data_IF_297975926594
#
_entry.id   IF_297975926594
#
_cell.length_a   1.000
_cell.length_b   1.000
_cell.length_c   1.000
_cell.angle_alpha   90.00
_cell.angle_beta   90.00
_cell.angle_gamma   90.00
#
_symmetry.space_group_name_H-M   'P 1'
#
loop_
_entity.id
_entity.type
_entity.pdbx_description
1 polymer ?
#
# COMPACT_ATOMS: atom_id res chain seq x y z
N UNK A 1 -6.51 -21.43 -23.09
CA UNK A 1 -6.63 -19.49 -23.10
C UNK A 1 -5.81 -19.31 -21.90
N UNK A 2 -4.61 -18.99 -21.63
CA UNK A 2 -3.87 -18.34 -20.00
C UNK A 2 -3.21 -17.38 -20.32
N UNK A 3 -3.19 -16.63 -21.59
CA UNK A 3 -2.15 -15.56 -21.78
C UNK A 3 -2.74 -14.39 -21.34
N UNK A 4 -4.32 -13.90 -21.39
CA UNK A 4 -5.07 -12.91 -21.01
C UNK A 4 -4.90 -12.60 -19.70
N UNK A 5 -4.51 -13.23 -18.77
CA UNK A 5 -4.78 -12.95 -17.07
C UNK A 5 -3.52 -12.21 -16.73
N UNK A 6 -2.13 -12.78 -16.99
CA UNK A 6 -1.01 -12.49 -16.47
C UNK A 6 -0.73 -10.77 -17.35
N UNK A 7 -1.17 -10.62 -18.67
CA UNK A 7 -1.13 -9.08 -19.31
C UNK A 7 -2.34 -8.57 -18.49
N UNK A 8 -3.17 -8.85 -17.85
CA UNK A 8 -4.27 -8.02 -17.59
C UNK A 8 -3.71 -7.44 -15.88
N UNK A 9 -3.16 -8.28 -14.94
CA UNK A 9 -2.57 -7.93 -14.34
C UNK A 9 -1.34 -7.16 -14.38
N UNK A 10 -0.51 -7.34 -14.94
CA UNK A 10 0.46 -6.73 -15.23
C UNK A 10 0.58 -5.52 -15.61
N UNK A 11 -1.04 -4.86 -16.80
CA UNK A 11 -1.20 -3.79 -16.82
C UNK A 11 -2.02 -3.40 -15.85
N UNK A 12 -2.63 -3.59 -15.03
CA UNK A 12 -3.40 -3.00 -13.90
C UNK A 12 -2.01 -2.55 -13.03
N UNK A 13 -1.43 -3.01 -12.57
CA UNK A 13 -0.37 -2.82 -11.81
C UNK A 13 0.41 -1.57 -12.49
N UNK A 14 1.02 -1.48 -13.94
CA UNK A 14 1.47 -0.73 -14.19
C UNK A 14 0.32 0.73 -14.53
N UNK A 15 -0.78 0.56 -15.22
CA UNK A 15 -1.65 1.70 -15.11
C UNK A 15 -2.01 2.50 -13.44
N UNK A 16 -2.18 2.06 -12.75
CA UNK A 16 -2.49 2.14 -11.35
C UNK A 16 -1.45 2.61 -10.59
N UNK A 17 0.20 2.50 -10.81
CA UNK A 17 1.27 3.02 -10.12
C UNK A 17 1.39 4.20 -11.52
N UNK A 18 1.34 4.25 -12.06
CA UNK A 18 1.17 5.64 -13.25
C UNK A 18 0.34 6.87 -12.62
N UNK A 19 -0.88 5.91 -12.82
CA UNK A 19 -1.87 7.16 -12.54
C UNK A 19 -2.03 7.58 -10.85
N UNK A 20 -1.53 6.74 -9.97
CA UNK A 20 -1.70 6.72 -8.78
C UNK A 20 -0.45 7.61 -8.59
N UNK A 21 1.06 7.62 -9.15
CA UNK A 21 1.78 8.85 -9.06
C UNK A 21 1.40 9.86 -9.35
N UNK A 22 1.15 10.07 -11.09
CA UNK A 22 0.66 11.35 -11.66
C UNK A 22 -0.56 12.31 -10.46
N UNK A 23 -1.50 11.70 -9.84
CA UNK A 23 -2.45 12.18 -8.99
C UNK A 23 -1.37 12.64 -7.77
N UNK A 24 -0.84 11.78 -7.33
CA UNK A 24 0.36 12.07 -6.41
C UNK A 24 0.84 13.19 -5.98
N UNK A 25 1.36 13.31 -7.31
CA UNK A 25 2.53 14.27 -7.96
C UNK A 25 1.20 15.86 -8.39
N UNK A 26 0.81 15.50 -8.53
CA UNK A 26 0.01 17.03 -8.96
C UNK A 26 -0.66 17.46 -7.85
N UNK A 27 -1.12 16.45 -6.57
CA UNK A 27 -1.52 16.89 -5.43
C UNK A 27 -0.22 17.32 -4.43
N UNK A 28 0.52 16.96 -4.63
CA UNK A 28 1.98 17.61 -3.73
C UNK A 28 1.90 19.04 -4.36
N UNK A 29 2.17 19.24 -5.67
CA UNK A 29 2.54 20.54 -6.27
C UNK A 29 1.60 21.60 -5.65
N UNK A 30 0.44 21.33 -5.66
CA UNK A 30 -0.76 22.00 -5.46
C UNK A 30 -0.70 21.92 -3.76
N UNK A 31 -0.08 21.28 -3.16
CA UNK A 31 -0.15 21.45 -1.72
C UNK A 31 1.84 22.36 -1.41
N UNK A 32 2.76 21.94 -1.90
CA UNK A 32 3.90 22.99 -2.12
C UNK A 32 3.49 24.51 -2.17
N UNK A 33 2.87 24.35 -3.49
CA UNK A 33 2.94 26.06 -4.26
C UNK A 33 1.75 26.61 -3.03
N UNK A 34 0.28 26.09 -2.59
CA UNK A 34 -0.29 26.68 -1.80
C UNK A 34 -0.67 26.42 -0.93
N UNK A 35 -0.57 25.43 -0.40
CA UNK A 35 -0.43 24.98 1.66
C UNK A 35 0.60 25.86 2.24
N UNK A 36 1.73 25.10 1.59
CA UNK A 36 3.16 25.85 2.20
C UNK A 36 3.82 26.70 2.66
N UNK A 37 3.72 27.56 1.20
CA UNK A 37 3.98 28.71 0.80
C UNK A 37 3.01 29.95 1.41
N UNK A 38 1.41 29.58 0.76
CA UNK A 38 0.58 30.80 1.35
C UNK A 38 0.01 30.55 2.42
N UNK A 39 0.14 29.33 3.13
CA UNK A 39 -1.07 29.34 4.65
C UNK A 39 0.14 29.01 5.66
N UNK A 40 1.63 28.18 5.21
CA UNK A 40 2.58 27.91 6.48
C UNK A 40 3.54 28.73 6.60
N UNK A 41 3.75 29.54 5.85
CA UNK A 41 4.99 30.29 5.93
C UNK A 41 4.56 30.93 7.23
N UNK A 42 5.88 32.23 7.39
CA UNK A 42 6.14 33.02 8.86
C UNK A 42 4.97 33.52 9.80
N UNK A 43 3.86 32.96 9.30
CA UNK A 43 2.38 33.67 9.80
C UNK A 43 2.28 32.42 10.94
N UNK A 44 2.12 31.05 11.08
CA UNK A 44 1.75 30.09 12.18
C UNK A 44 3.09 30.03 12.97
N UNK A 45 3.20 30.71 13.98
CA UNK A 45 4.23 30.34 15.36
C UNK A 45 4.02 29.39 16.32
N UNK A 46 2.64 28.34 15.79
CA UNK A 46 2.05 27.10 16.58
C UNK A 46 2.77 25.95 16.19
N UNK A 47 2.78 25.01 16.65
CA UNK A 47 3.28 23.56 16.14
C UNK A 47 2.11 23.08 15.59
N UNK A 48 1.38 23.03 17.11
CA UNK A 48 0.02 22.38 16.60
C UNK A 48 -1.09 22.68 15.28
N UNK A 49 -0.95 23.90 15.01
CA UNK A 49 -1.92 24.16 13.85
C UNK A 49 -1.13 23.91 12.19
N UNK A 50 0.43 23.65 12.40
CA UNK A 50 1.65 23.31 11.57
C UNK A 50 0.84 21.81 11.71
N UNK A 51 1.19 20.77 12.54
CA UNK A 51 0.95 19.38 12.34
C UNK A 51 -0.29 19.48 11.90
N UNK A 52 -1.35 19.91 12.29
CA UNK A 52 -2.78 19.66 11.60
C UNK A 52 -2.67 19.82 10.55
N UNK A 53 -1.97 20.96 9.89
CA UNK A 53 -2.12 20.96 8.49
C UNK A 53 -1.69 20.15 7.59
N UNK A 54 -0.23 19.15 7.86
CA UNK A 54 0.61 18.73 7.34
C UNK A 54 0.17 17.25 7.78
N UNK A 55 -0.84 17.06 8.73
CA UNK A 55 -1.65 15.69 8.82
C UNK A 55 -2.52 15.47 7.49
N UNK A 56 -3.67 16.98 7.58
CA UNK A 56 -4.56 16.89 6.60
C UNK A 56 -3.95 16.79 5.16
N UNK A 57 -2.75 17.58 4.74
CA UNK A 57 -2.03 17.30 3.71
C UNK A 57 -1.74 16.15 3.12
N UNK A 58 -0.94 15.13 4.10
CA UNK A 58 -0.85 14.03 3.68
C UNK A 58 -2.45 13.20 3.46
N UNK A 59 -2.84 13.51 4.78
CA UNK A 59 -4.63 12.42 3.97
C UNK A 59 -4.92 12.64 2.85
N UNK A 60 -4.89 14.04 2.57
CA UNK A 60 -5.40 14.18 1.16
C UNK A 60 -4.50 13.87 -0.07
N UNK A 61 -3.27 13.61 0.22
CA UNK A 61 -2.25 13.46 -0.48
C UNK A 61 -2.59 11.55 -1.21
N UNK A 62 -2.01 10.97 -0.08
CA UNK A 62 -2.51 9.54 0.45
C UNK A 62 -4.11 9.55 -0.26
N UNK A 63 -5.17 9.72 0.11
CA UNK A 63 -6.56 9.50 -0.65
C UNK A 63 -6.40 9.89 -2.18
N UNK A 64 -5.95 10.76 -2.87
CA UNK A 64 -5.61 10.82 -4.01
C UNK A 64 -4.66 9.82 -4.94
N UNK A 65 -3.34 9.13 -4.41
CA UNK A 65 -2.69 7.99 -4.52
C UNK A 65 -3.77 6.98 -4.83
N UNK A 66 -4.82 6.57 -3.88
CA UNK A 66 -5.87 5.36 -3.49
C UNK A 66 -6.64 5.64 -5.08
N UNK A 67 -6.92 6.82 -4.95
CA UNK A 67 -8.11 6.97 -6.21
C UNK A 67 -7.97 6.89 -7.57
N UNK A 68 -6.13 7.26 -7.66
CA UNK A 68 -5.57 7.59 -9.12
C UNK A 68 -5.69 6.22 -9.37
N UNK A 69 -5.04 5.55 -8.56
CA UNK A 69 -4.75 3.90 -8.71
C UNK A 69 -5.61 3.20 -9.10
N UNK A 70 -7.02 3.33 -8.05
CA UNK A 70 -7.87 2.43 -8.42
C UNK A 70 -8.49 2.15 -9.47
N UNK A 71 -8.64 4.00 -9.78
CA UNK A 71 -9.45 4.36 -10.97
C UNK A 71 -8.43 3.74 -12.42
N UNK A 72 -6.93 3.72 -12.47
CA UNK A 72 -6.00 3.43 -13.31
C UNK A 72 -6.43 1.57 -13.79
N UNK A 73 -6.45 0.71 -12.18
CA UNK A 73 -6.72 -0.25 -12.43
C UNK A 73 -7.44 -0.85 -13.45
N UNK A 74 -9.28 0.12 -12.61
CA UNK A 74 -10.24 -0.28 -13.34
C UNK A 74 -10.51 0.38 -14.95
N UNK A 75 -9.79 1.19 -15.11
CA UNK A 75 -9.97 1.57 -16.23
C UNK A 75 -9.41 0.29 -17.70
N UNK A 76 -7.89 -0.28 -16.88
CA UNK A 76 -7.64 -1.08 -17.68
C UNK A 76 -8.88 -2.49 -17.49
N UNK A 77 -9.06 -2.65 -16.34
CA UNK A 77 -10.25 -4.10 -16.13
C UNK A 77 -11.17 -3.81 -17.26
N UNK A 78 -12.00 -2.62 -17.50
CA UNK A 78 -13.17 -2.43 -18.31
C UNK A 78 -12.73 -2.79 -19.39
N UNK A 79 -11.28 -2.54 -19.95
CA UNK A 79 -10.83 -2.30 -21.22
C UNK A 79 -10.42 -3.99 -21.73
N UNK A 80 -10.45 -5.08 -20.73
CA UNK A 80 -10.29 -6.08 -20.83
C UNK A 80 -12.06 -7.24 -20.54
N UNK A 81 -12.72 -6.59 -20.68
CA UNK A 81 -14.12 -6.65 -20.00
C UNK A 81 -14.97 -7.13 -18.43
N UNK A 82 -14.04 -7.06 -17.31
CA UNK A 82 -13.57 -7.40 -16.64
C UNK A 82 -14.30 -6.21 -15.36
N UNK A 83 -15.57 -5.96 -14.90
CA UNK A 83 -16.31 -5.50 -13.82
C UNK A 83 -15.78 -5.29 -12.34
N UNK A 84 -14.80 -4.24 -11.92
CA UNK A 84 -14.25 -4.57 -10.44
C UNK A 84 -15.40 -3.61 -9.75
N UNK A 85 -15.70 -4.30 -8.02
CA UNK A 85 -16.45 -3.68 -7.63
C UNK A 85 -15.30 -2.15 -6.37
N UNK A 86 -15.78 -1.52 -6.57
CA UNK A 86 -15.13 -0.68 -6.25
C UNK A 86 -14.56 -0.52 -4.49
N UNK A 87 -15.38 -1.33 -3.81
CA UNK A 87 -15.04 -1.21 -2.32
C UNK A 87 -14.15 -1.81 -1.58
N UNK A 88 -13.88 -3.28 -2.26
CA UNK A 88 -12.65 -3.87 -1.74
C UNK A 88 -11.82 -3.83 -2.88
N UNK A 89 -11.69 -3.12 -3.84
CA UNK A 89 -10.24 -2.56 -4.81
C UNK A 89 -10.09 -1.17 -3.72
N UNK A 90 -10.64 -0.42 -3.54
CA UNK A 90 -10.65 0.56 -2.43
C UNK A 90 -9.63 0.25 -1.15
N UNK A 91 -10.14 -0.76 -0.56
CA UNK A 91 -9.94 -1.46 0.84
C UNK A 91 -8.00 -1.84 0.62
N UNK A 92 -8.03 -2.89 -0.65
CA UNK A 92 -7.17 -3.15 -0.56
C UNK A 92 -5.87 -2.17 -1.09
N UNK A 93 -6.04 -1.22 -1.80
CA UNK A 93 -5.12 0.16 -2.05
C UNK A 93 -5.06 0.61 -0.89
N UNK A 94 -5.96 0.77 0.11
CA UNK A 94 -5.96 1.42 1.18
C UNK A 94 -4.45 0.43 2.55
N UNK A 95 -5.04 -0.93 2.44
CA UNK A 95 -4.04 -1.74 2.91
C UNK A 95 -2.75 -1.90 2.58
N UNK A 96 -2.39 -2.03 0.99
CA UNK A 96 -1.00 -1.80 0.61
C UNK A 96 0.18 -1.59 1.49
N UNK A 97 0.34 0.22 1.46
CA UNK A 97 0.79 0.65 1.83
C UNK A 97 1.46 0.34 3.59
N UNK A 98 0.44 0.31 4.30
CA UNK A 98 0.90 -0.42 5.65
C UNK A 98 1.10 -1.52 5.80
N UNK A 99 1.04 -2.19 5.10
CA UNK A 99 1.84 -4.23 5.01
C UNK A 99 3.04 -3.67 4.64
N UNK A 100 3.27 -2.62 3.28
CA UNK A 100 5.38 -2.42 3.37
C UNK A 100 5.80 -2.07 4.38
N UNK A 101 5.06 -0.93 5.11
CA UNK A 101 5.53 -0.25 6.34
C UNK A 101 5.63 -1.43 7.26
N UNK A 102 5.11 -2.01 7.58
CA UNK A 102 4.66 -3.44 8.31
C UNK A 102 6.16 -3.99 8.27
N UNK A 103 6.19 -5.05 6.52
CA UNK A 103 7.66 -5.43 6.25
C UNK A 103 8.79 -4.51 6.56
N UNK A 104 8.69 -3.74 6.29
CA UNK A 104 9.84 -2.68 6.62
C UNK A 104 10.29 -2.76 8.10
N UNK A 105 9.40 -2.75 8.90
CA UNK A 105 9.34 -3.05 10.25
C UNK A 105 10.40 -4.45 10.84
N UNK A 106 9.89 -5.10 10.18
CA UNK A 106 10.37 -6.62 9.90
C UNK A 106 12.21 -6.70 10.06
N UNK A 107 12.20 -5.55 9.03
CA UNK A 107 14.07 -5.72 8.84
C UNK A 107 14.84 -5.77 9.78
N UNK A 108 14.19 -4.64 11.28
CA UNK A 108 15.12 -4.55 11.65
C UNK A 108 14.74 -4.70 13.38
N UNK A 109 13.90 -5.61 13.42
CA UNK A 109 13.03 -5.98 15.02
C UNK A 109 14.40 -6.43 15.99
N UNK A 110 14.62 -5.54 16.98
CA UNK A 110 15.59 -6.44 18.06
C UNK A 110 14.65 -7.02 18.57
N UNK A 111 14.66 -8.65 18.24
CA UNK A 111 14.23 -9.95 18.87
C UNK A 111 14.50 -10.18 20.21
N UNK A 112 15.59 -9.64 20.47
CA UNK A 112 16.41 -10.15 22.16
C UNK A 112 15.86 -9.55 23.30
N UNK A 113 14.75 -7.81 22.61
CA UNK A 113 14.08 -7.56 23.99
C UNK A 113 12.86 -8.59 24.44
N UNK A 114 12.11 -9.21 23.19
CA UNK A 114 11.15 -9.72 23.65
C UNK A 114 10.79 -10.91 24.34
N UNK A 115 12.75 -11.48 24.73
CA UNK A 115 12.28 -12.75 24.90
C UNK A 115 12.94 -12.65 26.53
N UNK A 116 13.04 -11.79 27.57
CA UNK A 116 13.43 -11.74 28.31
C UNK A 116 11.95 -11.01 29.19
N UNK A 117 10.89 -11.83 30.58
CA UNK A 117 11.60 -12.91 31.06
C UNK A 117 10.72 -14.60 31.14
N UNK A 118 10.09 -14.13 29.71
CA UNK A 118 8.75 -15.02 29.62
C UNK A 118 9.01 -16.45 29.18
N UNK A 119 9.13 -17.59 29.46
CA UNK A 119 9.79 -19.08 29.12
C UNK A 119 8.75 -19.31 27.47
N UNK A 120 7.38 -18.99 27.59
CA UNK A 120 7.00 -19.68 26.43
C UNK A 120 7.37 -18.52 25.33
N UNK A 121 7.25 -17.07 25.56
CA UNK A 121 7.69 -16.18 24.88
C UNK A 121 9.22 -16.37 23.74
N UNK A 122 9.90 -16.71 24.93
CA UNK A 122 11.75 -17.47 24.51
C UNK A 122 11.70 -18.49 23.62
N UNK A 123 10.58 -19.45 23.66
CA UNK A 123 10.01 -20.91 22.86
C UNK A 123 9.75 -20.63 21.43
N UNK A 124 8.77 -19.64 21.94
CA UNK A 124 8.07 -19.04 20.21
C UNK A 124 8.91 -18.25 19.32
N UNK A 125 9.71 -17.28 19.92
CA UNK A 125 10.66 -16.47 19.53
C UNK A 125 10.87 -16.94 17.76
N UNK A 126 12.08 -18.16 18.17
CA UNK A 126 12.97 -18.28 16.79
C UNK A 126 11.78 -18.30 16.03
N UNK A 127 10.41 -19.13 16.21
CA UNK A 127 9.46 -19.24 15.05
C UNK A 127 9.09 -17.93 14.58
N UNK A 128 8.95 -16.76 15.41
CA UNK A 128 8.63 -15.70 14.86
C UNK A 128 9.82 -15.24 14.47
N UNK A 129 10.81 -15.24 14.13
CA UNK A 129 12.16 -14.81 14.05
C UNK A 129 12.22 -15.56 12.20
N UNK A 130 11.84 -16.26 11.99
CA UNK A 130 12.15 -17.79 10.99
C UNK A 130 10.85 -17.27 9.94
N UNK A 131 9.80 -16.69 10.87
CA UNK A 131 8.61 -16.38 10.20
C UNK A 131 8.98 -14.96 9.66
N UNK A 132 9.02 -14.17 9.88
CA UNK A 132 9.40 -12.32 9.75
C UNK A 132 10.43 -12.30 8.83
N UNK A 133 11.84 -13.41 8.97
CA UNK A 133 12.75 -12.97 7.85
C UNK A 133 12.38 -13.65 6.17
N UNK A 134 11.51 -14.75 6.43
CA UNK A 134 11.15 -15.24 5.30
C UNK A 134 10.14 -14.47 4.70
N UNK A 135 9.01 -13.63 5.39
CA UNK A 135 7.98 -12.55 4.31
C UNK A 135 8.83 -11.49 4.34
N UNK A 136 10.23 -10.75 4.75
CA UNK A 136 10.97 -9.88 4.70
C UNK A 136 11.88 -10.68 3.48
N UNK A 137 11.64 -11.29 3.16
CA UNK A 137 13.40 -12.28 2.24
C UNK A 137 12.94 -11.26 1.14
N UNK A 138 12.18 -10.81 0.26
CA UNK A 138 11.77 -10.52 -1.09
C UNK A 138 12.55 -8.71 -0.83
N UNK A 139 11.88 -7.85 0.29
CA UNK A 139 12.39 -6.95 0.83
C UNK A 139 13.90 -6.67 1.25
N UNK A 140 14.74 -7.53 2.02
CA UNK A 140 15.87 -8.06 2.02
C UNK A 140 16.79 -7.79 0.91
N UNK A 141 16.28 -8.76 -0.20
CA UNK A 141 16.90 -9.00 -1.54
C UNK A 141 17.01 -7.41 -2.45
N UNK A 142 15.91 -6.29 -2.09
CA UNK A 142 15.91 -5.22 -2.75
C UNK A 142 16.84 -3.84 -1.86
N UNK A 143 16.49 -4.56 -0.92
CA UNK A 143 17.44 -3.27 -0.01
C UNK A 143 19.48 -3.87 -0.30
N UNK A 144 19.71 -5.22 -0.59
CA UNK A 144 20.78 -5.60 -0.20
C UNK A 144 21.37 -5.04 -2.12
N UNK A 145 20.69 -4.97 -2.98
CA UNK A 145 20.84 -4.19 -4.47
C UNK A 145 20.90 -2.70 -4.14
N UNK A 146 20.51 -2.23 -3.28
CA UNK A 146 20.72 -0.95 -3.08
C UNK A 146 19.76 0.19 -3.81
N UNK A 147 18.76 -0.44 -3.90
CA UNK A 147 17.63 0.21 -4.49
C UNK A 147 16.45 0.98 -3.89
N UNK A 148 16.04 1.74 -4.45
CA UNK A 148 15.09 2.73 -3.52
C UNK A 148 13.74 2.29 -3.11
N UNK A 149 13.41 2.14 -1.78
CA UNK A 149 12.78 1.53 -0.68
C UNK A 149 11.24 2.45 -1.29
N UNK A 150 11.23 3.60 -2.02
CA UNK A 150 10.04 3.81 -2.43
C UNK A 150 9.35 3.52 -3.15
N UNK A 151 9.77 3.10 -4.30
CA UNK A 151 9.08 2.12 -5.14
C UNK A 151 8.44 0.88 -4.77
N UNK A 152 8.47 0.24 -3.16
CA UNK A 152 7.53 -0.74 -2.61
C UNK A 152 6.19 0.59 -2.46
N UNK A 153 6.66 1.55 -2.26
CA UNK A 153 5.21 2.29 -1.61
C UNK A 153 4.64 2.44 -2.96
N UNK A 154 5.16 2.58 -4.06
CA UNK A 154 4.56 3.02 -5.49
C UNK A 154 3.72 1.69 -5.72
N UNK A 155 4.06 0.98 -5.65
CA UNK A 155 3.73 -0.59 -6.01
C UNK A 155 2.48 -1.24 -4.79
N UNK A 156 2.54 -0.72 -3.75
CA UNK A 156 1.80 -1.09 -2.88
C UNK A 156 0.27 -1.09 -3.24
N UNK A 157 0.07 0.36 -3.31
CA UNK A 157 -1.17 0.62 -3.67
C UNK A 157 -1.67 -0.05 -5.21
N UNK A 158 -1.18 -0.25 -5.75
CA UNK A 158 -2.06 -1.40 -6.78
C UNK A 158 -1.73 -2.20 -6.39
N UNK A 159 -1.03 -3.23 -6.11
CA UNK A 159 -0.56 -4.45 -5.75
C UNK A 159 -1.36 -4.69 -4.92
N UNK A 160 -1.85 -4.12 -3.50
CA UNK A 160 -2.77 -4.18 -2.40
C UNK A 160 -4.40 -4.22 -3.34
N UNK A 161 -4.58 -2.99 -3.85
CA UNK A 161 -5.66 -2.89 -4.77
C UNK A 161 -6.67 -4.51 -5.01
N UNK A 162 -5.43 -4.87 -6.02
CA UNK A 162 -5.65 -6.21 -6.86
C UNK A 162 -5.65 -7.35 -6.14
N UNK A 163 -4.93 -7.71 -4.96
CA UNK A 163 -5.21 -8.69 -3.72
C UNK A 163 -6.80 -8.39 -3.19
N UNK A 164 -7.14 -6.95 -2.68
CA UNK A 164 -8.72 -6.88 -2.06
C UNK A 164 -9.76 -7.24 -2.71
N UNK A 165 -9.90 -6.83 -4.66
CA UNK A 165 -10.96 -6.86 -5.47
C UNK A 165 -10.91 -8.84 -5.28
N UNK A 166 -9.73 -9.59 -5.76
CA UNK A 166 -9.53 -11.04 -5.80
C UNK A 166 -10.09 -11.54 -5.07
N UNK A 167 -9.72 -11.30 -3.51
CA UNK A 167 -10.01 -12.19 -2.57
C UNK A 167 -11.61 -12.12 -1.91
N UNK A 168 -12.22 -10.79 -1.96
CA UNK A 168 -13.50 -10.37 -2.41
C UNK A 168 -14.33 -11.07 -2.98
N UNK A 169 -13.83 -11.72 -4.63
CA UNK A 169 -14.00 -12.80 -5.46
C UNK A 169 -14.25 -13.96 -5.20
N UNK A 170 -13.04 -14.11 -4.41
CA UNK A 170 -13.14 -16.01 -3.88
C UNK A 170 -14.42 -16.34 -2.70
N UNK A 171 -14.30 -15.46 -1.84
CA UNK A 171 -15.18 -15.22 -0.63
C UNK A 171 -16.66 -15.52 -1.15
N UNK A 172 -16.80 -14.32 -2.37
CA UNK A 172 -18.50 -14.35 -2.94
C UNK A 172 -18.69 -15.68 -3.53
N UNK A 173 -17.57 -16.51 -4.11
CA UNK A 173 -17.92 -17.68 -5.03
C UNK A 173 -18.25 -18.86 -4.16
N UNK A 174 -17.27 -18.95 -2.75
CA UNK A 174 -17.53 -19.74 -2.22
C UNK A 174 -18.97 -19.60 -0.92
N UNK A 175 -19.06 -18.25 -0.71
CA UNK A 175 -20.44 -18.35 -0.16
C UNK A 175 -21.96 -18.84 -0.93
N UNK A 176 -21.55 -18.89 -2.35
CA UNK A 176 -23.01 -19.15 -3.97
C UNK A 176 -22.73 -20.48 -3.83
N UNK A 177 -21.30 -21.36 -3.40
CA UNK A 177 -21.49 -22.79 -3.49
C UNK A 177 -21.62 -23.52 -2.07
N UNK A 178 -21.82 -23.14 -0.99
CA UNK A 178 -22.11 -23.66 0.26
C UNK A 178 -23.57 -23.59 0.41
N UNK A 179 -24.23 -22.75 -0.39
CA UNK A 179 -26.01 -22.32 -0.62
C UNK A 179 -26.85 -22.77 -2.13
N UNK A 180 -25.77 -23.57 -2.81
CA UNK A 180 -26.96 -24.39 -4.04
C UNK A 180 -26.76 -25.72 -3.68
#
# INVERSE_FOLDING_TARGET
MKKSSVTLTLGQIAAGSIVGLLGGWICLLVFENFIWQVLLGDRIRHGFWVGLLLLISLSVWYATVIIGASQGIRFVSQRFGVSIPLKPLYSGAFLGPPAVVGLLALLNVPWEIFGRPNLILALILPLLKALAYVISLPMRGWVSLGLPVEIWYILAVPIGAIFGYRLAASENTEVSAEHG
#
